data_IF_377170876647
#
_entry.id   IF_377170876647
#
_cell.length_a   1.000
_cell.length_b   1.000
_cell.length_c   1.000
_cell.angle_alpha   90.00
_cell.angle_beta   90.00
_cell.angle_gamma   90.00
#
_symmetry.space_group_name_H-M   'P 1'
#
loop_
_entity.id
_entity.type
_entity.pdbx_description
1 polymer ?
#
# COMPACT_ATOMS: atom_id res chain seq x y z
N UNK A 1 14.66 37.15 11.42
CA UNK A 1 15.73 36.93 9.80
C UNK A 1 15.54 35.89 9.57
N UNK A 2 16.45 34.82 9.72
CA UNK A 2 16.47 33.59 9.45
C UNK A 2 15.33 32.68 9.71
N UNK A 3 14.38 32.86 10.97
CA UNK A 3 13.11 31.98 10.77
C UNK A 3 12.47 32.36 9.21
N UNK A 4 12.43 33.79 8.91
CA UNK A 4 11.76 33.91 7.42
C UNK A 4 11.74 33.46 6.30
N UNK A 5 13.47 33.66 5.87
CA UNK A 5 14.43 32.58 5.40
C UNK A 5 14.47 31.14 5.16
N UNK A 6 13.69 30.61 6.29
CA UNK A 6 13.77 29.11 6.33
C UNK A 6 12.32 29.20 6.32
N UNK A 7 11.45 29.77 6.55
CA UNK A 7 9.98 29.41 5.93
C UNK A 7 10.05 29.54 4.66
N UNK A 8 10.58 31.05 4.23
CA UNK A 8 10.09 30.99 2.46
C UNK A 8 11.01 29.91 1.66
N UNK A 9 11.94 29.19 2.10
CA UNK A 9 12.74 28.37 1.36
C UNK A 9 12.02 27.34 1.33
N UNK A 10 11.12 26.92 2.61
CA UNK A 10 10.06 25.29 2.71
C UNK A 10 9.68 25.99 1.39
N UNK A 11 8.33 27.23 1.75
CA UNK A 11 7.81 27.77 0.70
C UNK A 11 8.08 27.44 -1.09
N UNK A 12 9.33 27.75 -0.81
CA UNK A 12 9.66 27.20 -2.27
C UNK A 12 10.11 25.74 -2.51
N UNK A 13 10.60 25.24 -1.99
CA UNK A 13 10.64 23.83 -2.26
C UNK A 13 9.13 22.99 -2.44
N UNK A 14 8.21 23.48 -1.99
CA UNK A 14 7.16 22.85 -1.81
C UNK A 14 6.25 23.05 -3.32
N UNK A 15 6.95 24.21 -3.43
CA UNK A 15 6.11 24.88 -5.10
C UNK A 15 6.93 24.17 -6.23
N UNK A 16 8.09 24.68 -6.01
CA UNK A 16 8.69 23.06 -6.98
C UNK A 16 8.70 22.16 -7.08
N UNK A 17 8.37 21.33 -6.05
CA UNK A 17 7.90 19.96 -6.24
C UNK A 17 6.88 19.64 -6.66
N UNK A 18 5.44 20.50 -5.98
CA UNK A 18 4.16 20.23 -6.84
C UNK A 18 4.10 20.57 -8.30
N UNK A 19 5.26 21.41 -8.69
CA UNK A 19 5.56 21.88 -10.22
C UNK A 19 5.88 20.45 -10.68
N UNK A 20 7.00 19.98 -10.15
CA UNK A 20 7.45 18.81 -10.93
C UNK A 20 6.40 17.74 -10.84
N UNK A 21 5.79 17.33 -9.77
CA UNK A 21 4.60 16.55 -9.85
C UNK A 21 3.97 16.36 -11.16
N UNK A 22 3.37 18.13 -11.12
CA UNK A 22 2.16 18.19 -12.66
C UNK A 22 3.15 17.85 -13.88
N UNK A 23 4.40 17.52 -14.22
CA UNK A 23 5.64 16.84 -15.12
C UNK A 23 5.61 15.89 -15.26
N UNK A 24 5.25 15.37 -14.34
CA UNK A 24 5.82 13.74 -14.49
C UNK A 24 4.12 12.79 -15.04
N UNK A 25 4.25 12.53 -15.91
CA UNK A 25 2.99 11.55 -16.64
C UNK A 25 2.48 10.42 -15.45
N UNK A 26 1.64 10.11 -14.75
CA UNK A 26 0.84 9.60 -13.84
C UNK A 26 1.44 8.00 -14.41
N UNK A 27 1.22 7.25 -15.70
CA UNK A 27 1.40 6.48 -15.98
C UNK A 27 3.01 6.19 -15.40
N UNK A 28 3.99 7.02 -15.70
CA UNK A 28 5.33 6.68 -15.42
C UNK A 28 5.60 6.59 -14.20
N UNK A 29 4.79 7.37 -13.29
CA UNK A 29 4.75 6.86 -11.50
C UNK A 29 4.46 5.52 -11.47
N UNK A 30 2.84 4.98 -11.88
CA UNK A 30 2.82 3.79 -11.83
C UNK A 30 3.42 2.64 -12.28
N UNK A 31 4.22 3.10 -13.64
CA UNK A 31 5.22 1.80 -13.85
C UNK A 31 6.36 1.74 -13.47
N UNK A 32 6.75 2.84 -12.59
CA UNK A 32 7.69 2.73 -11.45
C UNK A 32 7.42 2.21 -10.00
N UNK A 33 5.89 2.42 -9.60
CA UNK A 33 5.70 1.63 -9.00
C UNK A 33 5.34 0.10 -9.15
N UNK A 34 4.87 -0.41 -9.97
CA UNK A 34 5.15 -1.54 -10.81
C UNK A 34 6.38 -2.48 -10.48
N UNK A 35 7.30 -1.52 -11.37
CA UNK A 35 8.68 -2.43 -11.50
C UNK A 35 9.39 -2.47 -10.17
N UNK A 36 9.24 -1.32 -8.94
CA UNK A 36 9.50 -1.45 -7.58
C UNK A 36 8.62 -2.30 -7.13
N UNK A 37 7.27 -3.03 -6.86
CA UNK A 37 6.94 -4.20 -6.74
C UNK A 37 7.75 -5.29 -7.43
N UNK A 38 7.57 -5.43 -9.05
CA UNK A 38 8.06 -6.83 -8.99
C UNK A 38 9.68 -6.89 -8.33
N UNK A 39 10.31 -6.14 -7.78
CA UNK A 39 11.08 -6.63 -6.89
C UNK A 39 11.53 -7.16 -5.90
N UNK A 40 10.60 -6.81 -5.13
CA UNK A 40 10.32 -7.06 -3.90
C UNK A 40 9.96 -8.73 -3.85
N UNK A 41 10.94 -9.75 -3.12
CA UNK A 41 10.96 -10.95 -3.33
C UNK A 41 10.18 -10.54 -1.43
N UNK A 42 9.27 -11.62 -1.56
CA UNK A 42 8.63 -12.20 -0.46
C UNK A 42 9.44 -13.32 0.06
N UNK A 43 10.64 -13.16 0.89
CA UNK A 43 11.77 -14.13 1.04
C UNK A 43 11.52 -15.19 1.91
N UNK A 44 10.00 -15.25 2.64
CA UNK A 44 9.99 -15.83 3.44
C UNK A 44 8.92 -17.46 3.08
N UNK A 45 9.23 -18.49 2.78
CA UNK A 45 8.07 -19.50 2.77
C UNK A 45 6.80 -19.77 3.26
N UNK A 46 6.85 -19.42 4.19
CA UNK A 46 5.36 -19.16 4.65
C UNK A 46 4.55 -17.98 4.36
N UNK A 47 4.76 -17.09 4.06
CA UNK A 47 4.37 -15.46 3.99
C UNK A 47 3.86 -15.26 2.14
N UNK A 48 2.79 -15.01 1.96
CA UNK A 48 2.40 -14.33 0.76
C UNK A 48 1.89 -12.68 0.56
N UNK A 49 1.78 -12.31 -0.48
CA UNK A 49 1.62 -11.45 -1.05
C UNK A 49 -0.27 -11.19 -1.12
N UNK A 50 -1.23 -10.85 -0.55
CA UNK A 50 -2.13 -11.31 -0.48
C UNK A 50 -3.25 -9.71 -1.02
N UNK A 51 -3.95 -9.80 -1.66
CA UNK A 51 -3.89 -7.97 -2.09
C UNK A 51 -3.04 -7.51 -3.19
N UNK A 52 -3.01 -7.14 -4.06
CA UNK A 52 -2.10 -5.75 -4.70
C UNK A 52 -2.90 -4.40 -4.58
N UNK A 53 -2.44 -3.56 -4.01
CA UNK A 53 -2.36 -2.04 -3.96
C UNK A 53 -1.43 -1.45 -4.16
N UNK A 54 -1.38 -1.06 -5.46
CA UNK A 54 0.24 -0.59 -5.99
C UNK A 54 0.37 1.01 -5.39
N UNK A 55 1.70 1.32 -4.59
CA UNK A 55 2.71 0.39 -4.40
C UNK A 55 2.87 -0.71 -3.35
N UNK A 56 1.57 -0.40 -2.59
CA UNK A 56 1.74 -1.07 -1.01
C UNK A 56 2.12 -2.44 -1.23
N UNK A 57 2.89 -3.27 -0.87
CA UNK A 57 2.74 -4.59 -0.90
C UNK A 57 3.05 -5.39 0.36
N UNK A 58 2.02 -5.61 1.04
CA UNK A 58 1.92 -6.54 2.50
C UNK A 58 2.06 -8.00 2.50
N UNK A 59 3.25 -8.38 3.21
CA UNK A 59 3.24 -9.66 3.46
C UNK A 59 2.27 -10.49 4.28
N UNK A 60 1.46 -11.22 4.36
CA UNK A 60 0.70 -12.13 5.14
C UNK A 60 0.70 -13.53 5.31
N UNK A 61 0.71 -14.34 6.46
CA UNK A 61 1.12 -15.22 6.89
C UNK A 61 0.22 -16.38 5.79
N UNK A 62 0.92 -17.34 4.58
CA UNK A 62 -0.46 -18.30 4.33
C UNK A 62 -1.52 -18.84 5.10
N UNK A 63 -0.83 -19.47 6.08
CA UNK A 63 -2.15 -20.01 7.48
C UNK A 63 -3.33 -19.06 7.49
N UNK A 64 -3.08 -18.05 7.60
CA UNK A 64 -4.11 -16.74 8.14
C UNK A 64 -4.78 -16.26 6.60
N UNK A 65 -4.82 -17.07 5.49
CA UNK A 65 -5.47 -16.83 4.24
C UNK A 65 -6.27 -18.09 3.96
N UNK A 66 -5.39 -18.95 4.33
CA UNK A 66 -5.81 -20.64 3.72
C UNK A 66 -5.78 -21.09 4.77
N UNK A 67 -7.09 -22.43 4.81
CA UNK A 67 -8.16 -22.70 3.81
C UNK A 67 -9.00 -21.35 3.83
N UNK A 68 -10.12 -20.55 2.42
CA UNK A 68 -10.29 -19.75 2.18
C UNK A 68 -11.54 -20.16 3.40
N UNK A 69 -12.33 -19.47 4.13
CA UNK A 69 -13.93 -19.95 4.88
C UNK A 69 -14.97 -18.87 4.18
N UNK A 70 -15.92 -18.95 3.93
CA UNK A 70 -17.27 -18.53 3.34
C UNK A 70 -18.06 -17.62 4.42
N UNK A 71 -17.95 -16.51 4.06
CA UNK A 71 -18.57 -15.16 4.85
C UNK A 71 -19.59 -14.39 4.08
N UNK A 72 -20.48 -14.63 4.68
CA UNK A 72 -21.91 -13.55 4.03
C UNK A 72 -21.39 -11.98 4.67
N UNK A 73 -21.82 -11.34 3.47
CA UNK A 73 -22.33 -9.64 3.53
C UNK A 73 -23.35 -9.68 2.69
N UNK A 74 -24.26 -8.79 2.58
CA UNK A 74 -25.32 -8.31 2.52
C UNK A 74 -26.18 -9.46 1.57
N UNK A 75 -26.30 -10.61 2.15
CA UNK A 75 -27.45 -11.86 1.84
C UNK A 75 -26.32 -12.07 0.67
N UNK A 76 -25.16 -11.94 0.26
CA UNK A 76 -23.99 -12.69 -0.66
C UNK A 76 -23.28 -13.85 -0.22
N UNK A 77 -22.62 -14.95 -0.62
CA UNK A 77 -21.60 -15.51 0.15
C UNK A 77 -20.53 -15.47 -0.66
N UNK A 78 -19.13 -14.98 -0.07
CA UNK A 78 -18.04 -14.95 -0.64
C UNK A 78 -17.01 -15.72 0.05
N UNK A 79 -15.89 -15.99 -0.68
CA UNK A 79 -15.06 -16.79 0.05
C UNK A 79 -13.95 -15.68 0.79
N UNK A 80 -13.06 -15.62 1.85
CA UNK A 80 -12.70 -14.78 2.58
C UNK A 80 -10.94 -15.74 3.05
N UNK A 81 -10.36 -15.00 3.82
CA UNK A 81 -9.25 -15.49 4.40
C UNK A 81 -9.75 -16.17 5.98
N UNK A 82 -9.26 -17.31 6.22
CA UNK A 82 -9.53 -17.75 7.17
C UNK A 82 -9.44 -17.21 8.46
N UNK A 83 -8.67 -16.20 8.88
CA UNK A 83 -8.19 -15.34 9.89
C UNK A 83 -8.15 -13.55 9.55
N UNK A 84 -9.26 -13.28 8.15
CA UNK A 84 -9.34 -11.95 7.63
C UNK A 84 -9.15 -10.99 8.40
N UNK A 85 -9.33 -11.05 9.94
CA UNK A 85 -9.55 -9.89 11.29
C UNK A 85 -8.17 -9.37 11.17
N UNK A 86 -7.04 -10.66 11.37
CA UNK A 86 -5.62 -10.68 11.26
C UNK A 86 -4.60 -9.82 9.76
N UNK A 87 -5.57 -10.15 8.56
CA UNK A 87 -5.25 -9.99 7.11
C UNK A 87 -5.36 -8.45 7.40
N UNK A 88 -6.67 -8.20 7.77
CA UNK A 88 -6.97 -6.81 7.76
C UNK A 88 -6.50 -5.63 8.60
N UNK A 89 -5.78 -6.07 9.72
CA UNK A 89 -4.81 -5.37 10.64
C UNK A 89 -3.56 -5.21 10.29
N UNK A 90 -3.07 -6.13 9.23
CA UNK A 90 -1.85 -5.86 8.63
C UNK A 90 -1.85 -4.58 7.43
N UNK A 91 -3.28 -4.57 6.29
CA UNK A 91 -3.50 -4.02 5.70
C UNK A 91 -3.82 -2.30 6.33
N UNK A 92 -4.46 -2.47 7.21
CA UNK A 92 -5.62 -1.06 7.80
C UNK A 92 -5.10 -0.75 9.14
N UNK A 93 -4.19 -1.64 9.86
CA UNK A 93 -3.91 -1.48 10.80
C UNK A 93 -5.20 -1.82 12.25
N UNK A 94 -4.97 -1.32 13.21
CA UNK A 94 -6.48 -1.30 14.20
C UNK A 94 -7.39 -0.14 13.54
N UNK A 95 -8.46 -0.66 12.77
CA UNK A 95 -9.62 0.35 12.93
C UNK A 95 -10.42 0.65 14.31
N UNK A 96 -10.16 1.54 14.49
CA UNK A 96 -11.11 2.12 15.79
C UNK A 96 -11.74 3.07 15.16
#
# INVERSE_FOLDING_TARGET
>A
FLKNILKNLIIFICKITNSIYYFIPYEKVIKNMYKNASKSEVTEAEKIVYGVEVPFKEAVHKSDVFPLKTYNFEGLEFPVPNNHENVLKVFYNEWE
#
